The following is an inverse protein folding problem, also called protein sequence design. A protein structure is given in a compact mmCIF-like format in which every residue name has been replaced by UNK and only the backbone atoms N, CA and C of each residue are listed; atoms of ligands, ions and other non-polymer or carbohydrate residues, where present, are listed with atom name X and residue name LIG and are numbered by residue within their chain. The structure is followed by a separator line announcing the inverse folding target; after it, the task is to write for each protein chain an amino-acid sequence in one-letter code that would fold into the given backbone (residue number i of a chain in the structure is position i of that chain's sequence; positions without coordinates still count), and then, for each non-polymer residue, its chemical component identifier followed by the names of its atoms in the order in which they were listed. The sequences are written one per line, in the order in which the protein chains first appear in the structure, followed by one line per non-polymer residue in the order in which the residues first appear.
data_IF_769515540582
#
_entry.id   IF_769515540582
#
_cell.length_a   1.000
_cell.length_b   1.000
_cell.length_c   1.000
_cell.angle_alpha   90.00
_cell.angle_beta   90.00
_cell.angle_gamma   90.00
#
_symmetry.space_group_name_H-M   'P 1'
#
loop_
_entity.id
_entity.type
_entity.pdbx_description
1 polymer ?
#
# COMPACT_ATOMS: atom_id res chain seq x y z
N UNK A 1 -0.55 -37.55 91.15
CA UNK A 1 0.55 -37.42 92.54
C UNK A 1 -0.30 -37.79 93.53
N UNK A 2 -0.52 -38.63 94.30
CA UNK A 2 -0.79 -38.85 96.00
C UNK A 2 -2.23 -38.95 95.86
N UNK A 3 -2.26 -40.40 96.01
CA UNK A 3 -2.20 -40.96 97.44
C UNK A 3 -3.01 -40.47 98.52
N UNK A 4 -4.03 -40.89 98.96
CA UNK A 4 -5.03 -41.92 100.40
C UNK A 4 -4.26 -41.17 101.46
N UNK A 5 -5.34 -41.64 102.84
CA UNK A 5 -6.18 -42.34 103.10
C UNK A 5 -7.03 -41.57 104.49
N UNK A 6 -8.06 -42.07 104.73
CA UNK A 6 -8.32 -42.41 105.87
C UNK A 6 -9.13 -41.77 106.90
N UNK A 7 -9.86 -41.99 107.68
CA UNK A 7 -10.90 -41.97 108.99
C UNK A 7 -12.46 -42.70 108.54
N UNK A 8 -12.81 -43.71 109.05
CA UNK A 8 -13.21 -44.38 110.75
C UNK A 8 -14.22 -43.86 110.88
N UNK A 9 -15.18 -44.47 111.14
CA UNK A 9 -16.80 -44.83 112.35
C UNK A 9 -16.15 -43.96 113.35
N UNK A 10 -17.23 -43.56 113.94
CA UNK A 10 -17.67 -44.02 115.31
C UNK A 10 -18.76 -43.08 115.67
N UNK A 11 -20.06 -43.55 116.34
CA UNK A 11 -21.29 -43.31 116.70
C UNK A 11 -21.98 -42.44 117.94
N UNK A 12 -22.62 -41.67 118.26
CA UNK A 12 -23.37 -41.25 119.02
C UNK A 12 -24.76 -40.98 118.76
N UNK A 13 -25.79 -41.85 119.06
CA UNK A 13 -27.64 -41.50 119.04
C UNK A 13 -27.95 -40.30 119.85
N UNK A 14 -28.78 -39.53 119.43
CA UNK A 14 -29.44 -38.43 120.25
C UNK A 14 -30.53 -37.84 119.23
N UNK A 15 -31.73 -38.26 119.70
CA UNK A 15 -32.77 -38.08 119.64
C UNK A 15 -33.01 -36.50 119.40
N UNK A 16 -33.41 -36.03 118.34
CA UNK A 16 -33.96 -34.96 117.93
C UNK A 16 -34.52 -35.07 116.42
N UNK A 17 -36.18 -35.09 116.33
CA UNK A 17 -36.88 -35.01 115.33
C UNK A 17 -37.60 -33.47 115.33
N UNK A 18 -37.92 -32.77 115.10
CA UNK A 18 -38.01 -32.27 113.73
C UNK A 18 -37.51 -31.38 113.08
N UNK A 19 -36.44 -31.02 112.48
CA UNK A 19 -35.88 -29.53 112.05
C UNK A 19 -35.33 -29.59 110.17
N UNK A 20 -34.80 -31.18 109.89
CA UNK A 20 -34.33 -31.16 108.82
C UNK A 20 -35.08 -32.00 107.90
N UNK A 21 -36.70 -32.05 108.09
CA UNK A 21 -37.68 -33.09 106.91
C UNK A 21 -38.32 -31.21 106.37
N UNK A 22 -38.29 -30.17 107.47
CA UNK A 22 -38.66 -29.15 106.63
C UNK A 22 -38.00 -28.43 105.06
N UNK A 23 -36.70 -28.67 105.67
CA UNK A 23 -35.41 -28.33 104.69
C UNK A 23 -35.31 -29.23 103.45
N UNK A 24 -35.69 -30.58 103.91
CA UNK A 24 -35.59 -31.49 102.64
C UNK A 24 -36.80 -31.64 101.92
N UNK A 25 -38.07 -31.15 102.05
CA UNK A 25 -39.29 -30.94 101.51
C UNK A 25 -38.82 -29.59 100.87
N UNK A 26 -38.55 -28.36 101.66
CA UNK A 26 -38.29 -27.12 100.40
C UNK A 26 -37.24 -27.27 98.82
N UNK A 27 -36.31 -28.42 100.14
CA UNK A 27 -35.28 -28.84 98.43
C UNK A 27 -35.90 -29.40 97.47
N UNK A 28 -36.72 -30.57 98.23
CA UNK A 28 -37.77 -31.09 96.74
C UNK A 28 -38.67 -30.38 96.27
N UNK A 29 -39.60 -29.29 96.95
CA UNK A 29 -40.15 -28.10 96.08
C UNK A 29 -39.34 -27.40 95.34
N UNK A 30 -38.11 -26.79 95.55
CA UNK A 30 -37.04 -26.05 94.73
C UNK A 30 -36.47 -26.73 93.51
N UNK A 31 -36.39 -28.45 94.01
CA UNK A 31 -36.33 -29.13 92.56
C UNK A 31 -37.02 -29.47 91.68
N UNK A 32 -38.16 -29.42 92.07
CA UNK A 32 -39.45 -29.64 91.07
C UNK A 32 -39.77 -28.62 90.38
N UNK A 33 -39.64 -27.41 91.29
CA UNK A 33 -39.67 -26.24 90.02
C UNK A 33 -38.46 -26.04 89.12
N UNK A 34 -37.81 -26.06 89.32
CA UNK A 34 -36.10 -26.57 88.90
C UNK A 34 -36.08 -26.99 87.75
N UNK A 35 -36.93 -28.28 87.58
CA UNK A 35 -36.98 -29.58 86.48
C UNK A 35 -38.47 -28.87 86.28
N UNK A 36 -39.15 -28.33 86.30
CA UNK A 36 -40.38 -27.56 85.72
C UNK A 36 -40.08 -26.73 84.70
N UNK A 37 -38.83 -25.75 85.10
CA UNK A 37 -38.31 -24.76 84.45
C UNK A 37 -37.56 -24.72 83.48
N UNK A 38 -36.81 -26.07 83.74
CA UNK A 38 -35.66 -26.78 82.73
C UNK A 38 -36.42 -27.48 81.76
N UNK A 39 -37.79 -28.14 81.88
CA UNK A 39 -38.46 -28.53 80.83
C UNK A 39 -39.01 -27.24 79.89
N UNK A 40 -39.47 -26.69 80.85
CA UNK A 40 -40.09 -25.12 79.52
C UNK A 40 -38.88 -25.02 78.57
N UNK A 41 -37.86 -24.57 79.44
CA UNK A 41 -36.60 -23.78 78.41
C UNK A 41 -36.36 -25.41 77.24
N UNK A 42 -36.30 -26.92 78.23
CA UNK A 42 -36.06 -27.74 77.26
C UNK A 42 -37.37 -27.30 75.47
N UNK A 43 -38.40 -27.04 75.96
CA UNK A 43 -39.41 -26.97 75.44
C UNK A 43 -39.55 -25.70 74.14
N UNK A 44 -38.91 -24.75 74.98
CA UNK A 44 -38.47 -23.40 74.04
C UNK A 44 -37.62 -23.93 72.91
N UNK A 45 -36.44 -24.18 73.34
CA UNK A 45 -35.34 -24.74 72.44
C UNK A 45 -35.94 -25.76 71.18
N UNK A 46 -36.22 -26.44 71.67
CA UNK A 46 -37.42 -27.56 70.83
C UNK A 46 -37.90 -26.79 69.80
N UNK A 47 -38.79 -25.90 69.95
CA UNK A 47 -39.61 -24.86 69.21
C UNK A 47 -38.92 -24.24 68.09
N UNK A 48 -37.54 -23.70 68.86
CA UNK A 48 -36.25 -22.97 68.44
C UNK A 48 -35.40 -23.86 67.28
N UNK A 49 -35.17 -25.08 67.66
CA UNK A 49 -34.48 -25.84 66.80
C UNK A 49 -35.20 -26.31 65.51
N UNK A 50 -36.96 -26.68 65.76
CA UNK A 50 -37.28 -26.82 64.46
C UNK A 50 -37.84 -25.53 63.66
N UNK A 51 -37.80 -24.46 64.27
CA UNK A 51 -37.51 -22.95 63.36
C UNK A 51 -36.11 -22.76 62.37
N UNK A 52 -35.27 -22.87 63.11
CA UNK A 52 -34.15 -23.19 62.42
C UNK A 52 -33.89 -24.16 61.41
N UNK A 53 -34.61 -25.47 61.47
CA UNK A 53 -34.74 -26.41 60.91
C UNK A 53 -35.43 -25.95 59.36
N UNK A 54 -36.52 -25.15 59.59
CA UNK A 54 -37.14 -24.61 59.05
C UNK A 54 -36.79 -24.22 58.03
N UNK A 55 -35.99 -22.90 58.42
CA UNK A 55 -34.69 -21.82 57.57
C UNK A 55 -33.68 -22.58 56.90
N UNK A 56 -33.16 -23.20 57.52
CA UNK A 56 -32.11 -24.40 56.66
C UNK A 56 -32.65 -24.72 55.30
N UNK A 57 -33.92 -25.55 55.33
CA UNK A 57 -34.49 -26.02 54.49
C UNK A 57 -34.58 -24.97 53.24
N UNK A 58 -35.13 -23.83 53.66
CA UNK A 58 -35.22 -23.30 52.55
C UNK A 58 -34.14 -21.92 52.26
N UNK A 59 -33.23 -22.10 53.05
CA UNK A 59 -31.83 -21.79 52.37
C UNK A 59 -31.18 -22.79 51.50
N UNK A 60 -31.84 -23.95 51.53
CA UNK A 60 -30.97 -25.07 50.68
C UNK A 60 -31.74 -25.26 49.61
N UNK A 61 -33.05 -25.02 49.57
CA UNK A 61 -34.07 -24.33 48.67
C UNK A 61 -33.30 -23.25 47.37
N UNK A 62 -33.58 -21.99 47.94
CA UNK A 62 -32.72 -21.19 47.16
C UNK A 62 -31.30 -21.10 46.95
N UNK A 63 -30.03 -21.91 47.98
CA UNK A 63 -29.40 -22.55 46.88
C UNK A 63 -29.42 -22.76 45.84
N UNK A 64 -30.49 -23.99 45.98
CA UNK A 64 -30.42 -25.12 44.52
C UNK A 64 -30.69 -24.34 43.11
N UNK A 65 -31.70 -23.32 43.71
CA UNK A 65 -32.61 -22.66 42.12
C UNK A 65 -31.21 -21.76 42.17
N UNK A 66 -30.59 -20.85 43.00
CA UNK A 66 -29.63 -19.60 42.08
C UNK A 66 -28.11 -20.80 41.70
N UNK A 67 -28.57 -21.35 42.27
CA UNK A 67 -27.49 -23.01 41.40
C UNK A 67 -28.14 -23.31 39.74
N UNK A 68 -29.21 -23.38 39.76
CA UNK A 68 -29.51 -24.06 38.39
C UNK A 68 -29.86 -22.98 37.60
N UNK A 69 -29.97 -21.67 38.30
CA UNK A 69 -30.15 -20.02 37.24
C UNK A 69 -28.41 -19.73 36.95
N UNK A 70 -28.08 -19.99 38.06
CA UNK A 70 -26.27 -19.98 37.41
C UNK A 70 -25.99 -20.75 36.73
N UNK A 71 -26.46 -22.32 36.25
CA UNK A 71 -26.36 -23.04 35.36
C UNK A 71 -26.79 -22.45 33.56
N UNK A 72 -28.16 -22.10 34.02
CA UNK A 72 -28.84 -21.66 33.06
C UNK A 72 -27.71 -20.35 32.10
N UNK A 73 -27.58 -19.62 33.04
CA UNK A 73 -26.73 -18.20 32.56
C UNK A 73 -25.51 -18.69 32.20
N UNK A 74 -24.43 -19.67 32.78
CA UNK A 74 -23.45 -20.09 32.28
C UNK A 74 -23.60 -20.77 30.76
N UNK A 75 -24.57 -21.43 30.32
CA UNK A 75 -24.52 -22.21 29.34
C UNK A 75 -25.27 -20.93 28.57
N UNK A 76 -26.04 -20.47 28.78
CA UNK A 76 -26.79 -19.29 27.49
C UNK A 76 -24.98 -18.22 27.40
N UNK A 77 -24.42 -17.62 27.86
CA UNK A 77 -23.43 -17.03 27.45
C UNK A 77 -22.04 -17.67 26.80
N UNK A 78 -22.05 -19.17 27.41
CA UNK A 78 -21.22 -20.35 25.84
C UNK A 78 -21.82 -19.94 24.75
N UNK A 79 -22.98 -20.23 24.45
CA UNK A 79 -23.78 -20.33 23.08
C UNK A 79 -23.64 -18.83 22.64
N UNK A 80 -23.83 -17.59 23.24
CA UNK A 80 -23.68 -16.21 23.00
C UNK A 80 -22.02 -15.83 22.02
N UNK A 81 -21.44 -16.81 22.98
CA UNK A 81 -19.90 -16.19 22.94
C UNK A 81 -19.51 -17.20 21.83
N UNK A 82 -20.10 -18.54 21.75
CA UNK A 82 -19.38 -18.85 20.14
C UNK A 82 -20.14 -18.38 19.16
N UNK A 83 -21.76 -18.05 18.95
CA UNK A 83 -22.04 -17.20 17.98
C UNK A 83 -21.34 -15.89 17.61
N UNK A 84 -21.51 -15.18 19.00
CA UNK A 84 -20.30 -13.97 18.58
C UNK A 84 -19.09 -14.22 17.75
N UNK A 85 -18.38 -15.48 18.10
CA UNK A 85 -17.06 -15.58 17.66
C UNK A 85 -17.04 -16.00 16.24
N UNK A 86 -17.97 -16.55 15.72
CA UNK A 86 -18.54 -17.19 14.27
C UNK A 86 -18.73 -15.51 13.54
N UNK A 87 -19.30 -14.86 13.81
CA UNK A 87 -20.28 -13.67 13.31
C UNK A 87 -18.96 -12.73 13.47
N UNK A 88 -18.23 -12.76 14.62
CA UNK A 88 -16.98 -11.74 14.39
C UNK A 88 -15.86 -12.23 13.30
N UNK A 89 -15.80 -13.88 13.21
CA UNK A 89 -14.48 -14.15 12.68
C UNK A 89 -14.63 -13.47 10.77
N UNK A 90 -15.57 -13.53 10.58
CA UNK A 90 -15.59 -12.52 9.05
C UNK A 90 -14.74 -11.07 9.08
N UNK A 91 -15.36 -10.54 9.86
CA UNK A 91 -15.39 -9.16 10.39
C UNK A 91 -13.93 -8.99 10.62
N UNK A 92 -12.93 -9.92 11.47
CA UNK A 92 -11.43 -9.56 11.43
C UNK A 92 -10.82 -10.21 10.53
N UNK A 93 -11.12 -11.34 9.55
CA UNK A 93 -10.45 -11.16 8.32
C UNK A 93 -10.79 -10.42 7.26
N UNK A 94 -11.82 -9.47 7.57
CA UNK A 94 -12.05 -8.39 6.23
C UNK A 94 -11.09 -7.45 6.95
N UNK A 95 -11.00 -7.26 8.43
CA UNK A 95 -9.76 -6.28 8.83
C UNK A 95 -8.17 -6.41 8.71
N UNK A 96 -8.04 -7.91 8.62
CA UNK A 96 -6.76 -8.36 8.05
C UNK A 96 -6.45 -8.07 6.21
N UNK A 97 -7.71 -8.12 5.94
CA UNK A 97 -7.31 -7.84 4.37
C UNK A 97 -7.11 -6.44 4.50
N UNK A 98 -8.01 -5.56 4.88
CA UNK A 98 -7.74 -3.64 4.78
C UNK A 98 -6.71 -3.85 4.89
N UNK A 99 -5.81 -3.95 6.05
CA UNK A 99 -4.88 -3.46 6.55
C UNK A 99 -3.50 -4.06 5.54
N UNK A 100 -3.85 -5.03 4.70
CA UNK A 100 -3.22 -4.78 3.91
C UNK A 100 -3.47 -4.27 2.24
N UNK A 101 -4.72 -4.18 2.21
CA UNK A 101 -4.73 -3.14 1.23
C UNK A 101 -4.21 -1.50 1.63
N UNK A 102 -3.92 -1.70 2.22
CA UNK A 102 -2.81 -0.11 3.45
C UNK A 102 -2.03 -0.28 3.01
N UNK A 103 -1.62 -1.81 3.49
CA UNK A 103 0.61 -1.84 2.79
C UNK A 103 0.61 -1.12 1.63
N UNK A 104 -0.13 -2.07 0.75
CA UNK A 104 -0.28 -2.08 -0.65
C UNK A 104 0.18 -0.71 -1.11
N UNK A 105 -0.98 0.54 -1.33
CA UNK A 105 -1.17 1.63 -0.90
C UNK A 105 0.22 2.41 -0.38
N UNK A 106 0.77 2.12 0.48
CA UNK A 106 1.80 2.95 0.97
C UNK A 106 2.89 2.26 -0.28
N UNK A 107 3.13 0.96 -0.61
CA UNK A 107 4.09 0.42 -1.52
C UNK A 107 3.51 1.14 -2.68
N UNK A 108 2.39 1.06 -3.37
CA UNK A 108 1.86 1.91 -4.44
C UNK A 108 2.62 3.58 -4.87
N UNK A 109 2.07 4.16 -3.44
CA UNK A 109 2.15 5.44 -3.95
C UNK A 109 4.13 6.14 -4.14
N UNK A 110 4.83 5.78 -3.60
CA UNK A 110 6.07 6.51 -4.22
C UNK A 110 6.32 5.60 -5.62
N UNK A 111 5.51 4.76 -6.22
CA UNK A 111 6.08 4.13 -7.68
C UNK A 111 5.05 5.05 -8.53
N UNK A 112 4.02 5.52 -7.80
CA UNK A 112 2.92 6.27 -8.49
C UNK A 112 3.70 8.16 -9.18
N UNK A 113 4.08 8.81 -7.90
CA UNK A 113 5.03 9.89 -7.84
C UNK A 113 5.65 9.85 -8.90
N UNK A 114 6.54 8.69 -9.21
CA UNK A 114 8.13 8.73 -10.26
C UNK A 114 6.99 8.42 -11.53
N UNK A 115 5.58 7.47 -11.44
CA UNK A 115 5.26 7.70 -12.79
C UNK A 115 4.82 8.90 -13.38
N UNK A 116 4.07 9.94 -12.26
CA UNK A 116 3.69 11.62 -12.87
C UNK A 116 4.88 12.08 -13.30
N UNK A 117 5.69 11.94 -12.56
CA UNK A 117 7.12 12.73 -12.92
C UNK A 117 7.44 12.22 -14.53
N UNK A 118 7.61 11.34 -14.68
CA UNK A 118 8.11 10.62 -15.67
C UNK A 118 7.13 10.97 -17.12
N UNK A 119 5.47 11.10 -16.19
CA UNK A 119 4.37 11.47 -17.47
C UNK A 119 5.01 12.78 -17.85
N UNK A 120 4.73 14.06 -16.62
CA UNK A 120 5.17 15.72 -17.01
C UNK A 120 6.61 15.58 -18.03
N UNK A 121 7.64 14.83 -17.84
CA UNK A 121 8.71 15.03 -18.63
C UNK A 121 8.52 14.47 -19.90
N UNK A 122 7.56 13.14 -20.05
CA UNK A 122 6.99 12.99 -21.55
C UNK A 122 6.80 14.13 -22.53
N UNK A 123 5.55 14.30 -21.67
CA UNK A 123 5.33 15.59 -22.08
C UNK A 123 6.09 16.98 -22.48
N UNK A 124 6.87 17.47 -21.98
CA UNK A 124 7.93 18.19 -22.28
C UNK A 124 8.37 17.85 -23.38
N UNK A 125 8.61 16.35 -23.32
CA UNK A 125 10.00 15.97 -24.21
C UNK A 125 9.07 16.30 -26.02
N UNK A 126 7.79 15.93 -25.96
CA UNK A 126 6.83 15.25 -26.76
C UNK A 126 6.46 16.97 -27.04
N UNK A 127 6.50 17.94 -26.87
CA UNK A 127 6.46 19.49 -27.29
C UNK A 127 7.94 19.83 -27.96
N UNK A 128 9.02 19.27 -27.42
CA UNK A 128 10.28 19.77 -27.68
C UNK A 128 10.49 18.81 -29.28
N UNK A 129 9.89 17.71 -29.34
CA UNK A 129 10.23 16.84 -30.59
C UNK A 129 9.21 17.50 -31.39
N UNK A 130 8.03 18.07 -31.26
CA UNK A 130 7.10 18.90 -32.02
C UNK A 130 7.52 20.22 -32.67
N UNK A 131 8.32 20.81 -31.69
CA UNK A 131 9.00 22.05 -31.90
C UNK A 131 10.28 21.89 -32.82
N UNK A 132 11.17 20.37 -32.37
CA UNK A 132 12.21 20.10 -33.49
C UNK A 132 11.76 20.10 -35.09
N UNK A 133 10.30 19.28 -35.58
CA UNK A 133 9.98 18.54 -36.66
C UNK A 133 9.35 19.95 -37.18
N UNK A 134 8.83 20.92 -36.67
CA UNK A 134 8.68 22.64 -37.52
C UNK A 134 9.88 22.96 -37.57
N UNK A 135 11.07 23.02 -37.00
CA UNK A 135 12.07 23.80 -37.41
C UNK A 135 13.37 22.54 -38.39
N UNK A 136 12.64 21.39 -38.72
CA UNK A 136 13.63 20.41 -39.54
C UNK A 136 12.08 20.47 -40.90
N UNK A 137 11.18 21.01 -40.76
CA UNK A 137 10.60 21.31 -41.62
C UNK A 137 10.83 23.01 -42.71
N UNK A 138 11.01 23.77 -41.88
CA UNK A 138 11.66 24.67 -42.24
C UNK A 138 13.08 25.02 -42.96
N UNK A 139 13.44 24.07 -42.36
CA UNK A 139 15.14 24.55 -42.77
C UNK A 139 14.93 23.46 -44.39
N UNK A 140 14.51 22.94 -44.39
CA UNK A 140 14.55 21.35 -45.26
C UNK A 140 14.00 22.24 -46.70
N UNK A 141 12.90 23.30 -46.13
CA UNK A 141 12.09 23.96 -47.62
C UNK A 141 12.81 25.13 -48.06
N UNK A 142 13.31 25.76 -47.04
CA UNK A 142 14.37 27.02 -47.46
C UNK A 142 15.54 26.52 -48.04
N UNK A 143 15.67 25.52 -47.81
CA UNK A 143 16.99 24.59 -48.30
C UNK A 143 17.36 24.50 -49.88
N UNK A 144 15.82 24.02 -50.14
CA UNK A 144 14.81 23.13 -51.54
C UNK A 144 14.91 24.80 -52.12
N UNK A 145 14.04 25.78 -51.51
CA UNK A 145 14.15 26.96 -51.83
C UNK A 145 14.88 27.52 -52.69
N UNK A 146 16.00 27.45 -52.02
CA UNK A 146 17.43 28.48 -52.69
C UNK A 146 18.52 27.40 -52.93
N UNK A 147 17.65 26.12 -53.74
CA UNK A 147 18.19 25.03 -54.78
C UNK A 147 19.93 24.71 -53.97
N UNK A 148 20.16 24.59 -52.73
CA UNK A 148 21.50 24.64 -52.59
C UNK A 148 22.38 23.58 -52.43
N UNK A 149 21.57 23.24 -53.36
CA UNK A 149 22.26 21.55 -53.88
C UNK A 149 22.94 22.16 -55.19
N UNK A 150 22.84 22.68 -55.61
CA UNK A 150 22.62 23.33 -57.26
C UNK A 150 23.84 24.62 -57.61
N UNK A 151 24.66 24.91 -56.54
CA UNK A 151 25.27 26.31 -56.60
C UNK A 151 26.46 26.06 -57.24
N UNK A 152 26.93 27.17 -58.13
CA UNK A 152 27.68 27.23 -59.00
C UNK A 152 28.59 28.38 -59.20
N UNK A 153 29.89 28.41 -59.10
CA UNK A 153 30.72 29.35 -58.93
C UNK A 153 30.38 30.26 -59.95
N UNK A 154 30.64 32.16 -59.67
CA UNK A 154 30.06 32.69 -60.61
C UNK A 154 28.94 32.90 -61.35
N UNK A 155 27.87 31.50 -60.52
CA UNK A 155 26.63 32.27 -61.56
C UNK A 155 25.49 32.50 -60.22
N UNK A 156 25.97 31.74 -59.05
CA UNK A 156 24.90 31.84 -57.77
C UNK A 156 25.34 33.21 -56.89
N UNK A 157 24.86 34.28 -56.62
CA UNK A 157 24.56 35.52 -55.80
C UNK A 157 25.68 35.01 -54.67
N UNK A 158 26.53 35.70 -54.06
CA UNK A 158 26.95 35.08 -52.93
C UNK A 158 26.24 35.36 -51.31
N UNK A 159 25.19 35.91 -51.64
CA UNK A 159 23.82 36.35 -50.80
C UNK A 159 23.15 34.84 -50.44
N UNK A 160 23.08 33.99 -51.53
CA UNK A 160 22.03 32.58 -51.49
C UNK A 160 23.82 31.84 -51.27
N UNK A 161 24.97 31.53 -51.54
CA UNK A 161 25.26 31.47 -50.88
C UNK A 161 25.68 30.92 -49.08
N UNK A 162 25.54 31.89 -48.67
CA UNK A 162 25.72 32.35 -47.55
C UNK A 162 24.54 32.20 -46.71
N UNK A 163 23.39 31.83 -47.50
CA UNK A 163 22.18 31.55 -47.09
C UNK A 163 22.32 30.15 -46.80
N UNK A 164 22.41 29.62 -47.76
CA UNK A 164 22.61 28.05 -47.67
C UNK A 164 23.68 27.63 -46.55
N UNK A 165 24.91 28.27 -46.65
CA UNK A 165 26.25 27.92 -45.44
C UNK A 165 25.12 28.04 -44.03
N UNK A 166 24.44 29.54 -43.67
CA UNK A 166 23.74 29.35 -42.83
C UNK A 166 22.74 27.98 -42.26
N UNK A 167 21.78 28.29 -43.22
CA UNK A 167 20.85 26.89 -43.38
C UNK A 167 21.75 25.71 -42.79
N UNK A 168 22.88 25.34 -43.03
CA UNK A 168 23.67 24.34 -43.20
C UNK A 168 24.42 24.08 -41.37
N UNK A 169 24.45 25.46 -40.98
CA UNK A 169 24.88 25.69 -39.58
C UNK A 169 23.60 25.29 -38.58
N UNK A 170 23.26 25.67 -38.94
CA UNK A 170 21.69 25.52 -38.02
C UNK A 170 20.76 23.97 -38.27
N UNK A 171 20.89 23.36 -39.60
CA UNK A 171 20.71 22.24 -39.43
C UNK A 171 21.53 21.22 -38.09
N UNK A 172 23.18 21.86 -38.13
CA UNK A 172 24.11 21.03 -37.33
C UNK A 172 23.98 21.28 -35.89
N UNK A 173 23.48 22.38 -35.59
CA UNK A 173 23.06 22.27 -34.91
C UNK A 173 21.51 21.73 -34.29
N UNK A 174 20.80 21.70 -35.03
CA UNK A 174 19.43 20.99 -35.05
C UNK A 174 19.78 18.79 -34.76
N UNK A 175 20.70 18.97 -35.64
CA UNK A 175 21.28 17.34 -35.12
C UNK A 175 21.41 17.17 -33.89
N UNK A 176 22.25 17.79 -33.17
CA UNK A 176 23.06 17.69 -32.09
C UNK A 176 21.63 17.94 -30.90
N UNK A 177 20.89 18.92 -30.97
CA UNK A 177 19.07 18.79 -30.07
C UNK A 177 18.51 17.44 -30.13
N UNK A 178 18.43 17.24 -31.38
CA UNK A 178 17.28 15.91 -31.82
C UNK A 178 18.78 14.80 -31.07
N UNK A 179 19.81 14.61 -31.17
CA UNK A 179 20.86 13.38 -30.67
C UNK A 179 20.74 13.58 -29.00
N UNK A 180 20.92 14.87 -28.39
CA UNK A 180 20.83 14.98 -26.98
C UNK A 180 19.07 14.51 -26.17
N UNK A 181 18.06 14.85 -27.17
CA UNK A 181 16.36 14.59 -26.93
C UNK A 181 16.60 12.99 -26.99
N UNK A 182 17.11 12.41 -28.12
CA UNK A 182 17.18 11.00 -27.86
C UNK A 182 17.31 10.46 -26.89
N UNK A 183 19.09 11.02 -26.31
CA UNK A 183 19.48 10.26 -24.80
C UNK A 183 18.26 10.27 -23.99
N UNK A 184 18.34 11.52 -23.66
CA UNK A 184 17.08 11.74 -22.83
C UNK A 184 15.85 10.88 -22.60
N UNK A 185 15.22 10.47 -24.29
CA UNK A 185 14.23 9.93 -23.85
C UNK A 185 14.34 8.22 -23.69
N UNK A 186 15.56 7.79 -24.21
CA UNK A 186 16.28 6.18 -24.03
C UNK A 186 16.33 6.26 -22.21
N UNK A 187 16.83 7.26 -21.29
CA UNK A 187 17.21 7.26 -20.19
C UNK A 187 15.63 7.35 -19.52
N UNK A 188 14.85 8.33 -20.02
CA UNK A 188 13.66 8.58 -19.66
C UNK A 188 12.67 7.00 -19.59
N UNK A 189 12.66 5.94 -21.19
CA UNK A 189 12.33 4.70 -20.99
C UNK A 189 12.68 3.58 -20.04
N UNK A 190 14.03 3.83 -19.64
CA UNK A 190 15.25 2.69 -18.83
C UNK A 190 14.54 2.99 -17.48
N UNK A 191 13.74 4.12 -16.99
CA UNK A 191 13.20 4.74 -15.42
C UNK A 191 11.87 4.25 -15.31
N UNK A 192 11.47 4.47 -16.60
CA UNK A 192 9.84 3.62 -16.78
C UNK A 192 10.20 2.36 -16.19
N UNK A 193 10.46 1.55 -17.36
CA UNK A 193 10.57 0.20 -17.56
C UNK A 193 11.12 -0.40 -16.35
N UNK A 194 12.01 0.03 -15.37
CA UNK A 194 12.13 -0.42 -14.06
C UNK A 194 11.13 -0.18 -12.99
N UNK A 195 10.58 0.88 -13.42
CA UNK A 195 9.24 1.35 -12.11
C UNK A 195 8.05 0.66 -12.84
N UNK A 196 7.46 -0.19 -13.94
CA UNK A 196 6.68 -0.76 -15.01
C UNK A 196 7.17 -2.15 -13.86
N UNK A 197 8.34 -2.98 -13.92
CA UNK A 197 8.88 -3.84 -13.53
C UNK A 197 8.54 -4.30 -12.19
N UNK A 198 8.78 -3.78 -11.48
CA UNK A 198 7.76 -3.01 -9.97
C UNK A 198 6.49 -3.28 -9.76
N UNK A 199 6.02 -2.41 -10.43
CA UNK A 199 4.34 -2.31 -10.28
C UNK A 199 3.63 -3.69 -10.98
N UNK A 200 4.21 -4.52 -12.26
CA UNK A 200 3.91 -5.92 -12.46
C UNK A 200 3.56 -6.52 -10.98
N UNK A 201 4.78 -6.60 -10.45
CA UNK A 201 4.61 -7.74 -9.27
C UNK A 201 3.34 -7.23 -8.27
N UNK A 202 3.01 -6.16 -7.71
CA UNK A 202 2.08 -5.30 -6.94
C UNK A 202 0.33 -5.77 -7.53
N UNK A 203 0.80 -5.58 -9.30
CA UNK A 203 -0.45 -5.79 -9.75
C UNK A 203 -1.11 -6.75 -9.69
N UNK A 204 -0.72 -8.46 -9.72
CA UNK A 204 -0.89 -9.72 -8.71
C UNK A 204 -1.44 -9.75 -8.07
N UNK A 205 -0.89 -8.80 -7.12
CA UNK A 205 -1.12 -8.90 -5.72
C UNK A 205 -2.64 -8.06 -5.27
N UNK A 206 -3.23 -6.90 -6.17
CA UNK A 206 -3.97 -6.05 -6.42
C UNK A 206 -5.18 -7.09 -6.53
N UNK A 207 -4.93 -7.65 -7.92
CA UNK A 207 -5.77 -8.63 -8.76
C UNK A 207 -6.30 -9.58 -7.88
N UNK A 208 -5.48 -10.18 -6.87
CA UNK A 208 -5.70 -11.19 -5.87
C UNK A 208 -6.56 -10.36 -4.68
N UNK A 209 -6.26 -9.63 -4.25
CA UNK A 209 -6.89 -8.77 -2.85
C UNK A 209 -8.20 -8.41 -3.58
N UNK A 210 -8.38 -7.83 -4.71
CA UNK A 210 -9.85 -7.36 -5.30
C UNK A 210 -10.68 -8.61 -5.05
N UNK A 211 -10.08 -9.80 -5.21
CA UNK A 211 -10.89 -10.97 -5.76
C UNK A 211 -11.47 -11.54 -4.33
N UNK A 212 -10.43 -11.49 -3.52
CA UNK A 212 -10.67 -11.97 -1.96
C UNK A 212 -11.73 -10.94 -1.45
N UNK A 213 -11.32 -9.68 -1.32
CA UNK A 213 -12.33 -8.95 -0.88
C UNK A 213 -13.35 -8.60 -0.91
N UNK A 214 -13.99 -8.95 -2.71
CA UNK A 214 -15.15 -9.01 -3.40
C UNK A 214 -15.84 -10.24 -2.56
N UNK A 215 -15.02 -11.44 -2.49
CA UNK A 215 -15.52 -12.44 -2.02
C UNK A 215 -16.34 -12.70 -0.83
N UNK A 216 -15.84 -11.77 0.04
CA UNK A 216 -15.77 -11.97 1.89
C UNK A 216 -15.86 -10.53 2.83
N UNK A 217 -15.81 -9.64 1.86
CA UNK A 217 -15.40 -8.07 2.30
C UNK A 217 -16.56 -7.38 1.62
N UNK A 218 -17.31 -7.66 1.07
CA UNK A 218 -17.85 -6.74 -0.16
C UNK A 218 -18.41 -5.26 -0.20
N UNK A 219 -18.68 -5.14 1.17
CA UNK A 219 -19.02 -3.84 1.73
C UNK A 219 -17.74 -2.84 2.69
N UNK A 220 -16.73 -3.25 1.80
CA UNK A 220 -15.57 -2.74 2.66
C UNK A 220 -15.17 -1.11 1.14
N UNK A 221 -15.25 -0.22 1.88
CA UNK A 221 -15.24 1.08 0.56
C UNK A 221 -13.71 0.39 0.12
N UNK A 222 -12.34 -0.06 1.01
CA UNK A 222 -11.38 -0.19 -0.17
C UNK A 222 -11.65 -1.04 -1.56
N UNK A 223 -12.54 -2.09 -1.66
CA UNK A 223 -12.67 -2.20 -3.14
C UNK A 223 -12.42 -1.15 -3.98
N UNK A 224 -13.69 -0.08 -3.84
CA UNK A 224 -13.73 0.45 -4.78
C UNK A 224 -12.57 1.65 -5.29
N UNK A 225 -11.42 1.41 -3.94
CA UNK A 225 -10.21 1.89 -4.28
C UNK A 225 -9.10 1.13 -4.88
N UNK A 226 -9.14 -0.25 -4.65
CA UNK A 226 -8.71 -1.30 -5.53
C UNK A 226 -8.77 -1.32 -7.11
N UNK A 227 -9.89 -0.70 -7.40
CA UNK A 227 -10.79 -0.78 -8.47
C UNK A 227 -9.96 0.30 -9.38
N UNK A 228 -9.82 1.39 -8.55
CA UNK A 228 -9.00 2.62 -9.44
C UNK A 228 -7.95 2.84 -9.51
N UNK A 229 -6.85 2.17 -8.41
CA UNK A 229 -5.72 1.36 -8.96
C UNK A 229 -5.51 0.46 -9.99
N UNK A 230 -6.15 -0.43 -9.88
CA UNK A 230 -6.40 -1.63 -11.08
C UNK A 230 -6.38 -0.52 -12.52
N UNK A 231 -7.23 0.58 -12.87
CA UNK A 231 -7.84 1.47 -13.50
C UNK A 231 -6.79 1.96 -14.20
N UNK A 232 -5.31 2.59 -13.16
CA UNK A 232 -4.76 3.58 -12.92
C UNK A 232 -3.61 3.21 -13.78
N UNK A 233 -3.61 1.79 -13.32
CA UNK A 233 -2.03 0.86 -14.09
C UNK A 233 -2.55 0.59 -15.22
N UNK A 234 -3.56 0.67 -16.16
CA UNK A 234 -3.91 0.33 -17.63
C UNK A 234 -3.52 1.44 -17.87
N UNK A 235 -3.64 2.72 -17.37
CA UNK A 235 -3.48 3.94 -17.92
C UNK A 235 -1.73 4.19 -18.15
N UNK A 236 -0.96 3.67 -16.90
CA UNK A 236 0.37 3.95 -17.26
C UNK A 236 1.26 2.59 -18.05
N UNK A 237 0.27 1.74 -18.52
CA UNK A 237 0.92 0.99 -19.64
C UNK A 237 0.37 1.46 -21.03
N UNK A 238 -0.05 2.63 -21.30
CA UNK A 238 -0.11 2.95 -22.53
C UNK A 238 0.72 4.53 -22.78
N UNK A 239 1.18 4.59 -21.63
CA UNK A 239 2.66 5.55 -21.47
C UNK A 239 3.66 4.82 -22.18
N UNK A 240 3.76 3.48 -22.10
CA UNK A 240 5.11 2.89 -22.66
C UNK A 240 4.96 2.81 -24.27
N UNK A 241 3.29 2.73 -24.79
CA UNK A 241 3.56 2.95 -26.16
C UNK A 241 3.57 4.62 -27.08
N UNK A 242 3.46 5.03 -26.09
CA UNK A 242 3.67 6.77 -26.15
C UNK A 242 5.15 7.06 -26.83
N UNK A 243 5.91 6.58 -25.24
CA UNK A 243 7.37 6.63 -25.26
C UNK A 243 7.65 6.13 -26.82
N UNK A 244 7.74 4.43 -26.73
CA UNK A 244 7.91 4.16 -27.96
C UNK A 244 7.75 5.25 -29.42
N UNK A 245 6.82 5.72 -29.57
CA UNK A 245 6.03 6.53 -31.16
C UNK A 245 7.28 7.66 -30.70
N UNK A 246 7.30 7.87 -29.48
CA UNK A 246 7.91 9.47 -29.83
C UNK A 246 9.37 8.64 -30.19
N UNK A 247 10.49 7.95 -29.51
CA UNK A 247 11.19 7.29 -29.93
C UNK A 247 11.64 6.98 -31.53
N UNK A 248 10.66 6.65 -31.84
CA UNK A 248 10.52 6.37 -33.68
C UNK A 248 10.35 7.94 -33.81
N UNK A 249 9.62 8.62 -33.76
CA UNK A 249 9.39 9.51 -34.61
C UNK A 249 10.95 10.44 -34.76
N UNK A 250 12.35 10.54 -33.23
CA UNK A 250 13.14 11.36 -33.13
C UNK A 250 14.35 10.34 -34.07
N UNK A 251 14.49 8.76 -34.69
CA UNK A 251 15.09 8.19 -35.18
C UNK A 251 14.76 8.43 -37.05
N UNK A 252 13.29 8.89 -36.94
CA UNK A 252 13.28 9.33 -38.62
C UNK A 252 13.79 10.62 -38.76
N UNK A 253 13.81 11.55 -37.55
CA UNK A 253 14.54 12.73 -37.89
C UNK A 253 15.87 13.15 -37.81
N UNK A 254 16.43 11.79 -36.73
CA UNK A 254 18.18 11.76 -37.28
C UNK A 254 18.35 10.91 -38.76
N UNK A 255 17.31 10.73 -39.43
CA UNK A 255 17.72 9.44 -40.78
C UNK A 255 17.55 11.10 -41.60
N UNK A 256 17.24 11.71 -41.59
CA UNK A 256 17.19 13.14 -42.20
C UNK A 256 18.33 13.70 -42.80
N UNK A 257 18.90 13.85 -43.84
CA UNK A 257 20.38 14.37 -44.15
C UNK A 257 20.25 15.75 -45.08
N UNK A 258 20.70 17.32 -44.42
CA UNK A 258 21.07 17.67 -45.74
C UNK A 258 22.42 18.00 -45.62
N UNK A 259 22.66 17.99 -46.90
CA UNK A 259 24.12 17.83 -47.64
C UNK A 259 24.86 19.25 -47.16
N UNK A 260 26.02 19.32 -47.02
CA UNK A 260 26.72 20.58 -47.40
C UNK A 260 26.83 21.10 -48.76
N UNK A 261 26.05 22.18 -48.60
CA UNK A 261 26.23 22.73 -50.25
C UNK A 261 27.27 22.78 -50.67
N UNK A 262 27.69 22.07 -51.59
CA UNK A 262 28.85 21.87 -52.52
C UNK A 262 28.82 23.35 -53.88
N UNK A 263 29.52 24.21 -53.61
CA UNK A 263 29.92 25.03 -55.26
C UNK A 263 30.26 24.21 -56.36
N UNK A 264 29.36 24.06 -57.39
CA UNK A 264 30.51 23.20 -58.50
C UNK A 264 31.50 24.09 -59.34
N UNK A 265 32.58 23.97 -60.14
CA UNK A 265 32.79 24.90 -60.37
C UNK A 265 32.13 25.27 -62.13
N UNK A 266 32.29 26.52 -62.01
CA UNK A 266 32.05 26.89 -63.50
C UNK A 266 32.36 26.40 -64.06
N UNK A 267 31.01 26.09 -65.60
CA UNK A 267 31.21 25.56 -67.07
C UNK A 267 32.16 26.09 -67.60
N UNK A 268 33.83 25.75 -67.84
CA UNK A 268 34.77 25.87 -68.64
C UNK A 268 34.25 26.05 -70.03
N UNK A 269 34.21 27.46 -70.49
CA UNK A 269 34.30 28.65 -71.63
C UNK A 269 35.77 27.76 -72.55
N UNK A 270 35.09 27.07 -73.72
CA UNK A 270 36.33 26.33 -74.50
C UNK A 270 37.10 27.72 -74.90
N UNK A 271 38.00 27.55 -74.94
CA UNK A 271 39.37 28.51 -75.05
C UNK A 271 39.31 28.84 -76.47
N UNK A 272 39.33 29.97 -76.53
CA UNK A 272 39.38 30.44 -78.32
C UNK A 272 40.30 29.94 -79.05
N UNK A 273 40.89 28.71 -80.36
CA UNK A 273 41.48 28.42 -80.78
C UNK A 273 42.51 29.49 -81.19
N UNK A 274 43.80 29.62 -80.43
CA UNK A 274 44.85 30.77 -81.32
C UNK A 274 44.63 30.15 -82.84
N UNK A 275 44.62 31.59 -83.74
CA UNK A 275 44.85 31.76 -85.05
C UNK A 275 45.76 31.25 -85.12
N UNK A 276 45.84 30.45 -85.87
CA UNK A 276 47.35 30.06 -86.55
C UNK A 276 47.76 31.20 -87.47
N UNK A 277 48.78 32.70 -87.37
CA UNK A 277 49.19 33.31 -88.06
C UNK A 277 50.46 32.15 -89.31
N UNK A 278 50.38 32.64 -90.70
CA UNK A 278 50.60 31.85 -91.32
C UNK A 278 52.26 31.71 -91.65
N UNK A 279 53.25 31.06 -91.44
CA UNK A 279 54.74 31.01 -91.75
C UNK A 279 54.70 31.47 -93.04
N UNK A 280 56.18 32.53 -92.77
CA UNK A 280 56.43 32.98 -94.20
C UNK A 280 57.47 31.86 -94.35
N UNK A 281 57.31 31.91 -95.48
CA UNK A 281 58.47 30.78 -96.65
C UNK A 281 59.47 31.81 -96.38
N UNK A 282 61.18 30.67 -96.41
CA UNK A 282 62.13 31.35 -96.62
C UNK A 282 62.26 31.32 -98.07
N UNK A 283 62.98 32.37 -98.80
CA UNK A 283 63.68 32.33 -100.18
C UNK A 283 65.08 31.43 -100.20
N UNK A 284 65.19 30.77 -100.73
CA UNK A 284 66.22 29.87 -101.34
C UNK A 284 67.30 30.75 -101.59
N UNK A 285 68.15 30.71 -101.39
CA UNK A 285 68.93 31.83 -102.04
C UNK A 285 69.61 30.50 -103.64
N UNK A 286 69.80 31.01 -104.76
CA UNK A 286 70.54 30.63 -105.65
C UNK A 286 72.42 30.74 -105.74
N UNK A 287 73.01 29.23 -106.13
CA UNK A 287 74.15 29.49 -105.73
C UNK A 287 74.13 29.02 -107.30
N UNK A 288 75.43 29.66 -108.24
CA UNK A 288 75.80 29.68 -109.17
C UNK A 288 75.82 28.36 -110.40
#
# INVERSE_FOLDING_TARGET
MKRIPFVAFLLAAGMMVPAQAQSLFEQCQQKKRDIEQMEAQARQMGSDIAGLDSQIRDLQRRRADKMREKRRLERRIRLDKTMMERSCRGLRECEKLDRRVENLKRRLEPLARRLDAIRQELDKRRAESNDLDREIERITTSYRQLNCDGLVAGQTDQNTIDRCSQLFSRWNKLQKRINLLDIAIRQMHQRYTKVMRRMRSLRAEITRLLARMRTRCGHSSFITELERLDQQQRNWQAWGTQMQDLSNRLKRARKLKVLRPRLRPAPHKPKPKPKLRPAKRPRLKKVP
#
